data_IF_947295429924
#
_entry.id   IF_947295429924
#
_cell.length_a   1.000
_cell.length_b   1.000
_cell.length_c   1.000
_cell.angle_alpha   90.00
_cell.angle_beta   90.00
_cell.angle_gamma   90.00
#
_symmetry.space_group_name_H-M   'P 1'
#
loop_
_entity.id
_entity.type
_entity.pdbx_description
1 polymer ?
#
# COMPACT_ATOMS: atom_id res chain seq x y z
N UNK A 1 -16.68 -13.26 5.48
CA UNK A 1 -15.44 -12.23 6.33
C UNK A 1 -14.44 -11.60 5.27
N UNK A 2 -13.90 -10.73 5.60
CA UNK A 2 -12.93 -10.02 4.63
C UNK A 2 -11.47 -9.67 5.85
N UNK A 3 -10.63 -10.88 5.52
CA UNK A 3 -9.51 -10.53 6.31
C UNK A 3 -8.49 -9.92 5.32
N UNK A 4 -7.51 -8.69 5.83
CA UNK A 4 -6.43 -8.45 5.46
C UNK A 4 -4.97 -8.56 6.52
N UNK A 5 -4.06 -8.40 5.79
CA UNK A 5 -2.50 -8.77 6.21
C UNK A 5 -1.88 -7.46 6.69
N UNK A 6 -1.43 -6.92 7.63
CA UNK A 6 -0.93 -5.93 8.06
C UNK A 6 1.14 -6.51 8.27
N UNK A 7 1.64 -5.65 6.99
CA UNK A 7 3.55 -6.21 6.76
C UNK A 7 4.18 -4.90 6.90
N UNK A 8 5.52 -4.99 7.77
CA UNK A 8 6.18 -4.27 7.89
C UNK A 8 7.50 -4.35 7.35
N UNK A 9 8.27 -4.08 6.39
CA UNK A 9 9.40 -4.44 5.72
C UNK A 9 10.58 -3.18 5.43
N UNK A 10 11.27 -2.95 5.62
CA UNK A 10 12.15 -2.00 5.03
C UNK A 10 12.97 -2.48 3.40
N UNK A 11 12.78 -3.62 2.76
CA UNK A 11 12.98 -3.70 1.52
C UNK A 11 11.02 -3.55 0.53
N UNK A 12 12.24 -2.86 -0.44
CA UNK A 12 10.69 -2.87 -1.80
C UNK A 12 10.43 -4.67 -1.77
N UNK A 13 11.37 -5.02 -2.74
CA UNK A 13 11.05 -6.08 -2.96
C UNK A 13 10.55 -7.22 -2.36
N UNK A 14 11.23 -6.67 -1.02
CA UNK A 14 10.76 -8.20 0.58
C UNK A 14 8.63 -7.65 0.24
N UNK A 15 8.61 -6.47 0.37
CA UNK A 15 7.03 -5.74 0.13
C UNK A 15 6.21 -6.51 -0.92
N UNK A 16 6.88 -6.21 -2.05
CA UNK A 16 6.38 -6.85 -3.02
C UNK A 16 5.85 -8.21 -3.07
N UNK A 17 7.15 -9.12 -2.79
CA UNK A 17 6.80 -10.76 -2.69
C UNK A 17 5.86 -11.05 -1.76
N UNK A 18 5.43 -10.44 -0.80
CA UNK A 18 4.89 -10.49 0.62
C UNK A 18 3.34 -10.51 0.11
N UNK A 19 3.20 -8.86 -1.20
CA UNK A 19 1.57 -8.80 -1.07
C UNK A 19 1.34 -9.83 -2.51
N UNK A 20 2.31 -10.16 -3.41
CA UNK A 20 2.19 -11.39 -4.15
C UNK A 20 1.51 -12.45 -3.33
N UNK A 21 2.37 -13.32 -2.69
CA UNK A 21 1.55 -14.35 -1.49
C UNK A 21 0.87 -14.08 -1.07
N UNK A 22 0.64 -13.08 -0.47
CA UNK A 22 -1.00 -12.42 0.31
C UNK A 22 -2.35 -12.43 -0.51
N UNK A 23 -2.08 -12.65 -1.70
CA UNK A 23 -2.91 -12.52 -3.08
C UNK A 23 -3.42 -13.96 -3.29
N UNK A 24 -1.92 -14.25 -3.66
CA UNK A 24 -2.24 -16.25 -3.74
C UNK A 24 -2.70 -17.00 -2.84
N UNK A 25 -2.32 -16.49 -1.24
CA UNK A 25 -3.49 -17.00 0.23
C UNK A 25 -4.65 -16.80 0.45
N UNK A 26 -4.98 -15.62 -0.64
CA UNK A 26 -6.61 -15.55 -0.42
C UNK A 26 -6.73 -14.54 0.65
N UNK A 27 -6.19 -13.31 1.14
CA UNK A 27 -6.29 -12.03 1.96
C UNK A 27 -6.93 -11.07 1.41
N UNK A 28 -7.59 -10.46 1.84
CA UNK A 28 -8.58 -9.53 0.96
C UNK A 28 -7.34 -8.86 0.77
N UNK A 29 -7.01 -7.96 1.63
CA UNK A 29 -6.12 -6.59 1.78
C UNK A 29 -4.37 -6.96 2.61
N UNK A 30 -4.18 -6.21 1.81
CA UNK A 30 -2.49 -5.83 1.94
C UNK A 30 -2.29 -4.39 2.49
N UNK A 31 -1.63 -4.23 3.92
CA UNK A 31 -1.91 -2.58 4.35
C UNK A 31 -0.37 -2.75 4.90
N UNK A 32 0.30 -1.60 4.60
CA UNK A 32 1.63 -1.11 4.92
C UNK A 32 1.96 0.11 5.89
N UNK A 33 2.33 0.03 6.56
CA UNK A 33 2.95 1.27 7.99
C UNK A 33 3.92 1.95 6.99
N UNK A 34 3.66 3.34 7.42
CA UNK A 34 4.85 4.33 7.30
C UNK A 34 5.45 5.05 8.48
N UNK A 35 6.38 4.92 9.09
CA UNK A 35 6.82 5.66 10.11
C UNK A 35 8.47 5.75 9.72
N UNK A 36 9.32 4.75 9.28
CA UNK A 36 10.73 5.23 8.90
C UNK A 36 10.82 4.39 7.98
N UNK A 37 12.18 4.16 6.86
CA UNK A 37 12.63 3.19 6.07
C UNK A 37 11.46 4.27 4.70
N UNK A 38 10.78 2.31 3.85
CA UNK A 38 9.88 2.45 2.66
C UNK A 38 9.09 3.58 2.69
N UNK A 39 8.85 4.68 1.62
CA UNK A 39 7.85 5.33 1.43
C UNK A 39 6.41 4.50 1.07
N UNK A 40 5.28 4.35 2.04
CA UNK A 40 4.29 3.45 2.02
C UNK A 40 3.66 3.75 0.43
N UNK A 41 3.44 5.24 -0.22
CA UNK A 41 2.38 5.11 -0.87
C UNK A 41 3.28 5.31 -2.44
N UNK A 42 4.86 4.97 -2.62
CA UNK A 42 5.42 4.94 -3.15
C UNK A 42 5.48 2.95 -3.56
N UNK A 43 5.79 2.37 -2.21
CA UNK A 43 5.93 1.28 -2.66
C UNK A 43 4.33 0.33 -2.91
N UNK A 44 3.34 0.97 -2.11
CA UNK A 44 2.05 0.49 -2.78
C UNK A 44 1.96 0.77 -4.72
N UNK A 45 2.53 2.12 -4.88
CA UNK A 45 2.56 2.34 -6.31
C UNK A 45 2.89 1.20 -7.15
N UNK A 46 4.16 0.55 -6.96
CA UNK A 46 4.69 -0.66 -7.09
C UNK A 46 3.42 -2.09 -7.41
N UNK A 47 3.29 -2.14 -5.76
CA UNK A 47 2.40 -3.00 -5.76
C UNK A 47 1.35 -2.97 -6.48
N UNK A 48 0.66 -2.03 -6.36
CA UNK A 48 -0.51 -2.38 -7.22
C UNK A 48 -0.50 -2.41 -8.70
N UNK A 49 0.15 -2.06 -9.61
CA UNK A 49 0.88 -2.06 -10.69
C UNK A 49 1.56 -3.29 -11.14
N UNK A 50 1.86 -4.67 -9.99
CA UNK A 50 2.48 -5.74 -10.22
C UNK A 50 1.20 -6.63 -9.69
N UNK A 51 0.97 -6.87 -8.38
CA UNK A 51 -0.06 -7.13 -8.19
C UNK A 51 -1.93 -6.86 -8.57
N UNK A 52 -2.56 -7.93 -9.14
CA UNK A 52 -3.56 -7.52 -9.96
C UNK A 52 -5.01 -7.44 -9.63
N UNK A 53 -5.31 -7.98 -7.70
CA UNK A 53 -6.33 -8.26 -7.51
C UNK A 53 -6.70 -7.81 -6.03
N UNK A 54 -5.50 -7.87 -5.19
CA UNK A 54 -5.80 -7.73 -3.84
C UNK A 54 -5.60 -6.28 -3.43
N UNK A 55 -6.72 -5.57 -2.18
CA UNK A 55 -6.87 -4.13 -1.51
C UNK A 55 -5.80 -4.18 -1.29
N UNK A 56 -5.63 -2.89 -1.43
CA UNK A 56 -4.34 -1.97 -0.40
C UNK A 56 -4.50 -0.84 0.21
N UNK A 57 -3.69 -0.62 1.32
CA UNK A 57 -4.01 0.61 2.40
C UNK A 57 -2.52 0.63 2.95
N UNK A 58 -2.96 1.94 3.60
CA UNK A 58 -1.67 2.58 3.98
C UNK A 58 -2.56 2.20 6.02
N UNK A 59 -1.38 1.77 6.50
CA UNK A 59 -1.72 1.70 8.30
C UNK A 59 -0.24 2.27 9.03
N UNK A 60 -0.66 3.69 9.36
CA UNK A 60 -0.74 4.46 8.67
C UNK A 60 0.03 5.63 8.06
N UNK A 61 -0.22 6.13 6.97
CA UNK A 61 0.43 6.92 6.76
C UNK A 61 0.54 8.33 7.73
N UNK A 62 1.30 8.99 8.29
CA UNK A 62 1.18 10.44 9.46
C UNK A 62 0.82 11.60 8.29
N UNK A 63 0.51 12.66 8.49
CA UNK A 63 -0.06 13.82 7.61
C UNK A 63 0.76 14.83 7.80
N UNK A 64 1.59 15.03 9.09
CA UNK A 64 1.89 16.22 9.05
C UNK A 64 3.43 16.54 8.31
N UNK A 65 4.30 15.21 7.66
CA UNK A 65 5.44 15.68 7.27
C UNK A 65 5.12 16.03 5.30
N UNK A 66 3.55 16.36 5.10
CA UNK A 66 3.72 16.42 4.09
C UNK A 66 2.34 17.30 3.49
N UNK A 67 2.53 17.69 2.40
CA UNK A 67 1.72 18.72 2.40
C UNK A 67 0.25 18.10 1.80
N UNK A 68 -0.75 18.50 1.96
CA UNK A 68 -2.35 18.13 1.72
C UNK A 68 -2.27 17.69 -0.18
N UNK A 69 -1.77 18.66 -1.08
CA UNK A 69 -1.90 18.61 -2.35
C UNK A 69 -1.15 17.50 -2.74
N UNK A 70 0.54 17.25 -2.11
CA UNK A 70 1.55 16.33 -2.29
C UNK A 70 0.82 14.74 -1.90
N UNK A 71 0.25 14.55 -0.60
CA UNK A 71 -0.82 13.36 -0.38
C UNK A 71 -1.83 13.10 -1.25
N UNK A 72 -2.74 13.85 -1.52
CA UNK A 72 -3.26 13.40 -2.80
C UNK A 72 -2.89 13.06 -3.71
N UNK A 73 -2.06 13.97 -4.55
CA UNK A 73 -1.51 13.43 -5.16
C UNK A 73 -1.05 12.06 -5.35
N UNK A 74 -0.16 11.37 -4.26
CA UNK A 74 0.49 10.45 -4.49
C UNK A 74 -0.51 9.36 -4.21
N UNK A 75 -2.10 9.85 -3.58
CA UNK A 75 -2.77 9.06 -3.10
C UNK A 75 -3.78 8.39 -4.52
N UNK A 76 -3.98 9.24 -5.21
CA UNK A 76 -4.82 9.01 -6.52
C UNK A 76 -3.68 8.26 -7.75
N UNK A 77 -2.50 8.62 -7.48
CA UNK A 77 -1.24 7.89 -8.35
C UNK A 77 -1.64 6.27 -8.35
N UNK A 78 -1.54 6.09 -6.73
CA UNK A 78 -1.65 4.73 -5.94
C UNK A 78 -3.07 3.92 -6.56
N UNK A 79 -3.83 4.98 -6.83
CA UNK A 79 -5.31 4.71 -6.95
C UNK A 79 -5.44 4.35 -8.33
N UNK A 80 -4.75 4.89 -9.06
CA UNK A 80 -4.68 4.88 -10.57
C UNK A 80 -3.60 3.55 -11.32
N UNK A 81 -2.45 3.08 -10.34
CA UNK A 81 -1.70 1.93 -10.74
C UNK A 81 -1.93 1.18 -10.13
N UNK A 82 -3.56 1.28 -9.29
CA UNK A 82 -4.15 -0.31 -8.24
C UNK A 82 -5.06 -0.04 -9.30
N UNK A 83 -5.50 0.53 -9.89
CA UNK A 83 -7.13 0.27 -10.72
C UNK A 83 -8.47 0.49 -9.26
N UNK A 84 -7.70 1.81 -8.89
CA UNK A 84 -8.94 1.92 -7.37
C UNK A 84 -8.91 1.01 -6.55
N UNK A 85 -7.87 0.21 -6.19
CA UNK A 85 -8.03 -0.55 -4.73
C UNK A 85 -7.11 0.28 -3.61
N UNK A 86 -7.12 1.88 -3.62
CA UNK A 86 -6.80 1.59 -2.57
C UNK A 86 -7.44 2.29 -1.54
N UNK A 87 -6.84 2.61 -0.12
CA UNK A 87 -7.60 2.79 0.92
C UNK A 87 -6.72 3.28 1.62
N UNK A 88 -6.81 5.11 1.68
CA UNK A 88 -5.72 5.31 2.37
C UNK A 88 -5.97 5.79 3.79
N UNK A 89 -5.28 5.24 4.76
CA UNK A 89 -4.98 5.22 6.15
C UNK A 89 -4.00 6.49 6.84
N UNK A 90 -4.56 7.45 7.96
CA UNK A 90 -4.01 8.01 8.12
C UNK A 90 -3.95 8.71 10.00
#
# INVERSE_FOLDING_TARGET
>A
MRIGIFTSDDNLTTLVERATQAEADGFDSFWVPQIFGVDALSALTLIGATVPRIELGTAVVPTYPRHPMALAGQALTVSAASGGRLTLGI
#
